data_IF_039835576657
#
_entry.id   IF_039835576657
#
_cell.length_a   1.000
_cell.length_b   1.000
_cell.length_c   1.000
_cell.angle_alpha   90.00
_cell.angle_beta   90.00
_cell.angle_gamma   90.00
#
_symmetry.space_group_name_H-M   'P 1'
#
loop_
_entity.id
_entity.type
_entity.pdbx_description
1 polymer ?
#
# COMPACT_ATOMS: atom_id res chain seq x y z
N UNK A 1 -9.65 -2.69 -14.69
CA UNK A 1 -9.43 -1.47 -14.15
C UNK A 1 -9.00 -1.49 -12.73
N UNK A 2 -8.07 -0.86 -11.97
CA UNK A 2 -7.97 -1.45 -10.78
C UNK A 2 -8.71 0.33 -10.00
N UNK A 3 -9.16 0.16 -8.72
CA UNK A 3 -10.13 1.22 -8.16
C UNK A 3 -9.58 2.55 -7.67
N UNK A 4 -7.81 2.62 -7.64
CA UNK A 4 -7.08 3.65 -7.71
C UNK A 4 -6.93 4.55 -8.99
N UNK A 5 -7.00 3.26 -9.91
CA UNK A 5 -6.52 4.28 -11.22
C UNK A 5 -7.90 4.97 -12.01
N UNK A 6 -9.06 4.18 -11.71
CA UNK A 6 -10.38 5.00 -11.54
C UNK A 6 -10.56 6.24 -11.33
N UNK A 7 -10.24 6.44 -9.68
CA UNK A 7 -10.18 7.36 -8.95
C UNK A 7 -9.26 8.20 -9.40
N UNK A 8 -8.09 8.38 -9.85
CA UNK A 8 -7.60 9.14 -10.97
C UNK A 8 -8.14 10.09 -12.01
N UNK A 9 -8.64 8.98 -12.37
CA UNK A 9 -9.57 9.51 -13.81
C UNK A 9 -11.01 10.43 -13.73
N UNK A 10 -11.53 10.21 -12.45
CA UNK A 10 -12.68 11.20 -12.01
C UNK A 10 -11.93 11.98 -11.61
N UNK A 11 -10.77 12.28 -10.38
CA UNK A 11 -10.50 13.23 -10.16
C UNK A 11 -9.77 14.14 -10.75
N UNK A 12 -9.21 15.02 -10.00
CA UNK A 12 -8.22 16.75 -10.19
C UNK A 12 -7.07 15.80 -10.36
N UNK A 13 -6.47 14.39 -10.23
CA UNK A 13 -5.03 13.94 -10.64
C UNK A 13 -5.03 13.52 -11.88
N UNK A 14 -5.99 13.80 -12.69
CA UNK A 14 -6.22 13.50 -14.34
C UNK A 14 -4.71 13.58 -14.79
N UNK A 15 -3.22 14.18 -14.59
CA UNK A 15 -2.21 13.85 -14.99
C UNK A 15 -1.66 12.48 -14.84
N UNK A 16 -2.06 11.70 -13.46
CA UNK A 16 -1.59 10.38 -13.40
C UNK A 16 -1.95 9.28 -13.70
N UNK A 17 -3.24 9.48 -14.40
CA UNK A 17 -3.99 8.54 -15.20
C UNK A 17 -3.38 7.73 -16.11
N UNK A 18 -2.98 8.02 -16.97
CA UNK A 18 -1.68 7.68 -18.14
C UNK A 18 -0.70 7.27 -17.51
N UNK A 19 0.04 7.69 -16.46
CA UNK A 19 1.19 6.93 -16.02
C UNK A 19 0.95 5.71 -15.38
N UNK A 20 2.58 4.87 -15.53
CA UNK A 20 2.69 3.35 -15.19
C UNK A 20 1.86 3.62 -13.64
N UNK A 21 1.00 2.73 -13.01
CA UNK A 21 0.59 2.36 -11.67
C UNK A 21 0.49 1.19 -11.55
N UNK A 22 1.17 0.52 -10.34
CA UNK A 22 0.95 -0.46 -9.20
C UNK A 22 0.13 -0.27 -7.91
N UNK A 23 -1.10 -0.94 -8.32
CA UNK A 23 -2.16 -0.69 -7.24
C UNK A 23 -2.38 -2.18 -6.11
N UNK A 24 -2.63 -2.15 -5.24
CA UNK A 24 -3.07 -2.97 -4.24
C UNK A 24 -3.84 -2.76 -2.94
N UNK A 25 -4.97 -3.21 -2.29
CA UNK A 25 -5.56 -3.09 -1.25
C UNK A 25 -5.13 -4.08 -0.19
N UNK A 26 -4.50 -2.74 0.97
CA UNK A 26 -3.75 -3.43 2.40
C UNK A 26 -4.76 -2.64 3.68
N UNK A 27 -4.76 -3.75 4.57
CA UNK A 27 -4.78 -3.01 6.25
C UNK A 27 -4.13 -2.57 6.71
N UNK A 28 -3.76 -1.17 6.94
CA UNK A 28 -3.06 -0.64 8.03
C UNK A 28 -3.46 -1.52 9.65
N UNK A 29 -2.44 -2.00 9.69
CA UNK A 29 -2.16 -3.01 11.30
C UNK A 29 -1.63 -2.13 11.97
N UNK A 30 -1.66 -1.89 13.40
CA UNK A 30 -0.60 -1.74 14.32
C UNK A 30 0.63 -2.96 14.71
N UNK A 31 1.60 -2.10 15.43
CA UNK A 31 2.33 -3.12 15.71
C UNK A 31 2.17 -4.58 16.34
N UNK A 32 0.68 -4.40 17.00
CA UNK A 32 -0.07 -5.20 17.85
C UNK A 32 -0.81 -6.03 17.07
N UNK A 33 -0.80 -6.16 15.52
CA UNK A 33 -1.54 -6.73 14.47
C UNK A 33 -2.91 -6.00 14.57
N UNK A 34 -3.47 -5.34 15.06
CA UNK A 34 -4.67 -4.80 15.35
C UNK A 34 -5.00 -3.81 14.21
N UNK A 35 -6.31 -4.07 13.39
CA UNK A 35 -6.32 -3.51 12.16
C UNK A 35 -7.42 -1.98 12.37
N UNK A 36 -6.22 -1.37 11.89
CA UNK A 36 -6.95 0.12 12.12
C UNK A 36 -7.36 0.74 10.81
N UNK A 37 -7.15 0.55 9.73
CA UNK A 37 -8.00 1.42 8.20
C UNK A 37 -7.96 0.18 7.23
N UNK A 38 -8.66 0.45 6.27
CA UNK A 38 -8.65 -0.37 4.79
C UNK A 38 -7.74 1.16 3.66
N UNK A 39 -7.12 0.68 3.35
CA UNK A 39 -6.09 1.71 2.47
C UNK A 39 -5.59 1.69 1.56
N UNK A 40 -5.74 1.99 -0.28
CA UNK A 40 -5.69 1.25 -1.48
C UNK A 40 -3.68 2.15 -1.27
N UNK A 41 -3.15 1.40 -1.97
CA UNK A 41 -1.45 1.91 -2.17
C UNK A 41 -1.55 1.67 -3.30
N UNK A 42 -1.05 2.76 -3.78
CA UNK A 42 -0.55 2.97 -5.36
C UNK A 42 0.98 3.31 -5.64
N UNK A 43 1.39 2.91 -6.52
CA UNK A 43 2.77 3.27 -6.54
C UNK A 43 3.14 3.78 -8.23
N UNK A 44 3.76 5.18 -8.08
CA UNK A 44 3.43 5.53 -9.68
C UNK A 44 4.27 6.77 -10.04
N UNK A 45 4.49 6.58 -11.25
CA UNK A 45 5.90 8.03 -12.10
C UNK A 45 4.07 9.06 -12.00
N UNK A 46 5.16 10.34 -11.65
CA UNK A 46 4.94 11.67 -11.69
C UNK A 46 4.48 11.81 -13.13
N UNK A 47 5.28 11.73 -14.35
CA UNK A 47 5.41 12.14 -15.55
C UNK A 47 5.24 10.22 -16.67
N UNK A 48 4.61 10.38 -17.60
CA UNK A 48 4.47 9.01 -18.86
C UNK A 48 5.99 8.85 -19.27
N UNK A 49 6.65 10.17 -18.66
CA UNK A 49 8.16 10.16 -19.30
C UNK A 49 9.33 9.52 -18.98
N UNK A 50 9.25 9.47 -17.39
CA UNK A 50 9.50 8.74 -16.52
C UNK A 50 9.63 7.11 -16.56
N UNK A 51 11.02 6.28 -16.93
CA UNK A 51 10.93 5.12 -16.88
C UNK A 51 10.76 4.03 -15.58
N UNK A 52 10.85 4.74 -14.14
CA UNK A 52 10.80 4.61 -12.62
C UNK A 52 9.83 5.81 -12.12
N UNK A 53 8.87 4.48 -11.51
CA UNK A 53 8.00 5.43 -10.45
C UNK A 53 9.27 6.28 -9.04
N UNK A 54 8.07 7.42 -8.73
CA UNK A 54 8.81 8.07 -7.98
C UNK A 54 7.70 8.95 -7.23
N UNK A 55 6.19 8.35 -7.52
CA UNK A 55 5.18 8.80 -6.47
C UNK A 55 5.16 7.54 -5.49
N UNK A 56 4.30 7.85 -4.35
CA UNK A 56 3.15 6.77 -3.82
C UNK A 56 1.96 7.54 -3.02
N UNK A 57 1.16 6.70 -3.71
CA UNK A 57 -0.27 7.25 -3.63
C UNK A 57 -0.86 6.55 -2.58
N UNK A 58 -1.56 7.37 -1.74
CA UNK A 58 -2.58 6.73 -0.82
C UNK A 58 -4.08 6.96 -1.00
N UNK A 59 -4.93 5.94 -1.05
CA UNK A 59 -6.23 6.31 -1.29
C UNK A 59 -7.29 5.40 -0.36
N UNK A 60 -8.29 6.07 0.33
CA UNK A 60 -9.41 4.94 1.38
C UNK A 60 -10.74 5.30 0.93
N UNK A 61 -11.18 4.18 1.36
CA UNK A 61 -12.92 4.12 0.60
C UNK A 61 -13.38 5.57 1.21
N UNK A 62 -14.27 6.08 0.16
CA UNK A 62 -15.07 7.71 0.57
C UNK A 62 -16.38 7.15 1.52
N UNK A 63 -16.45 7.30 2.48
CA UNK A 63 -17.79 7.33 3.21
C UNK A 63 -18.63 7.29 2.71
N UNK A 64 -19.32 6.47 1.90
CA UNK A 64 -20.71 6.81 0.91
C UNK A 64 -21.79 7.59 1.27
N UNK A 65 -21.58 9.21 0.77
CA UNK A 65 -23.14 9.49 1.07
C UNK A 65 -24.38 9.08 -0.03
N UNK A 66 -24.15 7.43 -0.18
CA UNK A 66 -25.31 6.60 -0.69
C UNK A 66 -26.29 6.54 0.69
N UNK A 67 -26.23 6.55 1.95
CA UNK A 67 -27.48 5.93 2.42
C UNK A 67 -27.44 6.99 3.65
N UNK A 68 -29.01 8.07 2.95
CA UNK A 68 -30.08 7.74 3.05
C UNK A 68 -31.06 8.32 2.09
N UNK A 69 -31.13 7.62 1.35
CA UNK A 69 -32.42 7.92 0.35
C UNK A 69 -33.44 7.68 0.95
N UNK A 70 -34.53 8.75 1.50
CA UNK A 70 -35.96 8.95 2.24
C UNK A 70 -36.99 8.29 1.41
N UNK A 71 -36.52 7.58 -0.16
CA UNK A 71 -37.08 6.71 -1.07
C UNK A 71 -37.11 5.41 -1.11
N UNK A 72 -38.36 4.81 -0.96
CA UNK A 72 -38.55 3.30 -0.91
C UNK A 72 -38.28 2.92 -2.44
N UNK A 73 -37.23 2.70 -3.48
CA UNK A 73 -36.87 2.51 -4.41
C UNK A 73 -36.21 1.80 -4.07
N UNK A 74 -36.63 0.00 -4.71
CA UNK A 74 -36.32 -1.05 -4.65
C UNK A 74 -34.69 -1.45 -5.52
N UNK A 75 -34.04 -0.50 -6.32
CA UNK A 75 -33.17 -0.89 -7.19
C UNK A 75 -31.86 -0.29 -6.79
N UNK A 76 -31.51 0.59 -5.77
CA UNK A 76 -29.90 0.47 -5.62
C UNK A 76 -29.24 -0.89 -5.58
N UNK A 77 -28.20 -0.85 -6.92
CA UNK A 77 -27.41 -1.70 -7.10
C UNK A 77 -26.70 -2.52 -5.88
N UNK A 78 -26.38 -4.18 -5.27
CA UNK A 78 -25.96 -4.24 -3.96
C UNK A 78 -24.93 -3.58 -3.64
N UNK A 79 -24.28 -3.19 -4.28
CA UNK A 79 -22.49 -3.06 -4.08
C UNK A 79 -22.19 -1.83 -4.98
N UNK A 80 -22.43 -0.28 -3.95
CA UNK A 80 -21.76 0.84 -4.42
C UNK A 80 -20.48 0.82 -4.89
N UNK A 81 -19.60 0.27 -6.39
CA UNK A 81 -18.75 0.70 -6.49
C UNK A 81 -18.35 1.78 -5.47
N UNK A 82 -17.11 1.18 -4.33
CA UNK A 82 -16.35 2.17 -3.48
C UNK A 82 -15.48 3.13 -3.84
N UNK A 83 -16.31 4.66 -3.74
CA UNK A 83 -15.66 5.55 -4.29
C UNK A 83 -14.37 5.98 -3.84
N UNK A 84 -13.01 6.00 -4.42
CA UNK A 84 -11.79 6.23 -3.24
C UNK A 84 -11.46 7.61 -3.31
N UNK A 85 -11.13 8.07 -1.95
CA UNK A 85 -10.91 9.52 -2.02
C UNK A 85 -9.41 9.57 -2.01
N UNK A 86 -8.41 10.04 -2.64
CA UNK A 86 -6.89 10.37 -2.89
C UNK A 86 -6.72 10.93 -1.58
N UNK A 87 -6.00 10.80 -0.41
CA UNK A 87 -5.30 11.70 0.68
C UNK A 87 -4.29 11.91 1.27
N UNK A 88 -2.97 10.68 0.16
CA UNK A 88 -1.67 11.13 0.25
C UNK A 88 -1.21 10.55 -1.37
N UNK A 89 -0.16 11.92 -1.36
CA UNK A 89 0.68 12.25 -2.39
C UNK A 89 2.42 12.03 -1.70
N UNK A 90 2.89 10.95 -1.74
CA UNK A 90 4.24 11.19 -1.50
C UNK A 90 5.54 11.15 -2.13
N UNK A 91 6.17 11.80 -2.36
CA UNK A 91 7.54 11.52 -3.27
C UNK A 91 8.38 10.34 -2.21
N UNK A 92 8.64 9.19 -3.02
CA UNK A 92 9.35 7.88 -3.28
C UNK A 92 10.79 8.32 -2.35
N UNK A 93 11.48 9.87 -3.03
CA UNK A 93 12.46 9.95 -2.11
C UNK A 93 12.14 10.30 -0.51
N UNK A 94 11.19 10.63 0.05
CA UNK A 94 10.72 10.44 1.56
C UNK A 94 10.13 9.33 2.15
N UNK A 95 10.04 7.91 1.10
CA UNK A 95 9.46 6.86 1.69
C UNK A 95 10.03 5.81 1.50
N UNK A 96 10.62 5.04 2.99
CA UNK A 96 10.75 3.85 2.93
C UNK A 96 10.23 2.13 2.94
N UNK A 97 10.51 1.56 1.65
CA UNK A 97 9.49 0.76 1.84
C UNK A 97 10.10 -0.89 2.11
N UNK A 98 9.93 -1.32 3.08
CA UNK A 98 10.17 -3.10 3.38
C UNK A 98 8.98 -3.90 3.48
N UNK A 99 9.73 -4.86 2.89
CA UNK A 99 8.94 -6.28 3.83
C UNK A 99 9.09 -6.34 5.54
N UNK A 100 8.16 -6.49 6.01
CA UNK A 100 8.45 -6.84 7.35
C UNK A 100 8.26 -8.56 7.85
N UNK A 101 6.74 -8.77 7.17
CA UNK A 101 6.49 -10.06 7.32
C UNK A 101 6.07 -10.97 6.24
N UNK A 102 6.66 -11.31 5.59
CA UNK A 102 6.11 -12.48 4.75
C UNK A 102 5.00 -13.56 4.52
N UNK A 103 5.25 -14.19 6.25
CA UNK A 103 4.15 -15.26 6.32
C UNK A 103 2.44 -14.50 6.40
N UNK A 104 2.78 -13.11 6.78
CA UNK A 104 1.23 -12.57 6.87
C UNK A 104 1.15 -11.21 5.55
N UNK A 105 2.27 -11.59 4.31
CA UNK A 105 1.93 -10.69 3.46
C UNK A 105 2.15 -8.73 4.26
N UNK A 106 3.04 -8.58 4.75
CA UNK A 106 3.01 -7.63 5.60
C UNK A 106 4.11 -6.38 5.17
N UNK A 107 3.98 -5.07 4.61
CA UNK A 107 4.89 -4.18 4.35
C UNK A 107 5.21 -3.41 5.51
N UNK A 108 6.51 -2.59 5.82
CA UNK A 108 6.54 -1.51 6.57
C UNK A 108 7.05 -0.11 5.90
N UNK A 109 6.05 0.76 5.42
CA UNK A 109 6.25 1.73 5.42
C UNK A 109 6.89 2.99 6.17
N UNK A 110 7.86 3.70 6.17
CA UNK A 110 8.73 4.63 6.72
C UNK A 110 8.62 5.69 6.47
N UNK A 111 8.40 7.11 6.64
CA UNK A 111 8.33 8.33 6.50
C UNK A 111 9.46 8.80 6.46
N UNK A 112 9.69 10.16 6.12
CA UNK A 112 11.64 10.74 6.34
C UNK A 112 10.74 11.23 7.57
N UNK A 113 9.62 11.95 8.36
CA UNK A 113 9.45 12.36 9.43
C UNK A 113 9.53 11.53 10.45
N UNK A 114 10.22 10.02 10.50
CA UNK A 114 10.23 8.79 11.43
C UNK A 114 8.37 7.75 11.74
N UNK A 115 7.57 9.06 11.33
CA UNK A 115 6.49 7.92 10.89
C UNK A 115 6.31 6.68 10.23
N UNK A 116 6.03 5.39 11.36
CA UNK A 116 5.91 4.41 10.57
C UNK A 116 4.72 3.81 10.57
N UNK A 117 4.45 3.02 9.32
CA UNK A 117 2.89 2.27 9.27
C UNK A 117 3.07 0.96 8.44
N UNK A 118 2.03 -0.09 8.67
CA UNK A 118 2.06 -1.88 8.62
C UNK A 118 1.16 -1.69 7.59
N UNK A 119 1.57 -2.45 6.59
CA UNK A 119 0.55 -2.86 5.97
C UNK A 119 0.32 -4.19 5.36
N UNK A 120 -1.04 -4.43 5.74
CA UNK A 120 -1.32 -6.33 5.38
C UNK A 120 -1.46 -5.93 4.34
N UNK A 121 -1.32 -7.03 3.23
CA UNK A 121 -2.14 -7.06 1.91
C UNK A 121 -3.54 -7.64 2.33
N UNK A 122 -4.58 -6.91 1.43
CA UNK A 122 -5.90 -7.19 1.05
C UNK A 122 -6.03 -7.72 -0.21
N UNK A 123 -6.13 -9.16 -0.42
CA UNK A 123 -6.78 -9.52 -1.51
C UNK A 123 -7.19 -10.97 -1.61
N UNK A 124 -7.54 -11.50 -2.74
CA UNK A 124 -8.03 -12.63 -2.23
C UNK A 124 -7.39 -14.07 -1.71
N UNK A 125 -7.48 -14.90 -1.03
CA UNK A 125 -6.48 -15.74 -0.71
C UNK A 125 -5.65 -16.70 -1.91
N UNK A 126 -6.23 -17.01 -2.61
CA UNK A 126 -5.79 -17.85 -3.93
C UNK A 126 -4.89 -16.65 -4.36
N UNK A 127 -4.97 -15.29 -4.37
CA UNK A 127 -3.58 -14.53 -5.35
C UNK A 127 -2.70 -14.14 -3.81
N UNK A 128 -3.03 -14.29 -3.25
CA UNK A 128 -2.22 -13.46 -2.02
C UNK A 128 -0.28 -13.51 -2.37
N UNK A 129 -0.12 -14.60 -2.78
CA UNK A 129 1.46 -14.60 -2.86
C UNK A 129 1.79 -14.06 -4.17
N UNK A 130 0.99 -14.37 -5.35
CA UNK A 130 0.97 -13.71 -6.71
C UNK A 130 1.13 -12.12 -6.55
N UNK A 131 0.37 -11.42 -5.70
CA UNK A 131 0.15 -10.27 -5.50
C UNK A 131 1.42 -9.42 -4.81
N UNK A 132 1.72 -10.03 -3.64
CA UNK A 132 2.69 -9.92 -2.82
C UNK A 132 4.15 -9.99 -2.95
N UNK A 133 4.27 -11.12 -4.07
CA UNK A 133 5.31 -11.58 -4.81
C UNK A 133 6.00 -10.40 -6.34
N UNK A 134 5.02 -9.48 -6.37
CA UNK A 134 4.67 -8.67 -7.76
C UNK A 134 5.28 -6.91 -6.33
N UNK A 135 4.44 -6.97 -5.27
CA UNK A 135 5.10 -6.05 -4.50
C UNK A 135 6.93 -6.08 -4.28
N UNK A 136 7.06 -7.42 -3.99
CA UNK A 136 8.58 -7.65 -3.32
C UNK A 136 9.51 -7.23 -4.25
N UNK A 137 9.34 -7.48 -5.70
CA UNK A 137 9.68 -7.39 -7.12
C UNK A 137 9.98 -6.16 -7.50
N UNK A 138 8.99 -5.08 -6.82
CA UNK A 138 8.65 -3.91 -7.03
C UNK A 138 9.79 -3.15 -6.11
N UNK A 139 9.89 -3.77 -5.05
CA UNK A 139 10.48 -2.65 -4.13
C UNK A 139 12.11 -3.41 -4.31
N UNK A 140 12.45 -4.51 -4.56
CA UNK A 140 13.55 -4.51 -5.28
C UNK A 140 14.47 -3.38 -6.04
N UNK A 141 13.06 -3.64 -7.21
CA UNK A 141 13.49 -2.16 -8.35
C UNK A 141 13.87 -1.07 -7.59
N UNK A 142 12.68 -0.30 -6.74
CA UNK A 142 13.34 0.81 -6.69
C UNK A 142 13.89 1.26 -5.62
N UNK A 143 14.47 0.17 -5.01
CA UNK A 143 15.99 -0.18 -3.85
C UNK A 143 17.19 0.10 -4.77
N UNK A 144 17.19 -0.65 -6.02
CA UNK A 144 18.36 -0.65 -7.20
C UNK A 144 18.65 0.22 -7.36
N UNK A 145 17.68 1.43 -8.19
CA UNK A 145 17.53 2.17 -8.77
C UNK A 145 17.78 3.79 -7.85
N UNK A 146 17.39 3.47 -6.57
CA UNK A 146 17.60 4.57 -5.61
C UNK A 146 18.78 3.75 -4.78
N UNK A 147 20.17 4.34 -5.12
CA UNK A 147 21.22 3.64 -4.55
C UNK A 147 21.72 4.79 -3.23
N UNK A 148 20.49 5.62 -2.60
CA UNK A 148 20.72 6.04 -0.89
C UNK A 148 20.34 5.17 -0.11
N UNK A 149 19.59 4.13 -0.46
CA UNK A 149 18.79 3.10 0.31
C UNK A 149 20.33 2.06 1.12
N UNK A 150 20.57 1.89 2.47
CA UNK A 150 21.35 1.25 2.94
C UNK A 150 20.69 -0.11 3.03
N UNK A 151 21.07 -1.14 2.77
CA UNK A 151 20.58 -2.84 2.90
C UNK A 151 20.55 -2.92 4.29
N UNK A 152 20.07 -3.15 4.74
CA UNK A 152 19.48 -3.74 6.51
C UNK A 152 18.12 -4.69 6.45
N UNK A 153 18.66 -5.74 6.29
CA UNK A 153 17.49 -7.01 6.52
C UNK A 153 17.68 -6.90 8.07
N UNK A 154 16.80 -6.34 8.80
CA UNK A 154 16.20 -6.59 10.58
C UNK A 154 16.05 -7.86 10.03
N UNK A 155 17.09 -9.07 9.66
CA UNK A 155 17.12 -10.65 10.63
C UNK A 155 16.93 -10.05 11.73
N UNK A 156 15.91 -10.19 12.85
CA UNK A 156 16.04 -10.55 14.10
C UNK A 156 16.01 -11.94 14.60
N UNK A 157 17.67 -11.76 14.64
CA UNK A 157 18.26 -13.08 15.23
C UNK A 157 17.66 -12.94 16.67
N UNK A 158 16.81 -14.33 16.96
CA UNK A 158 15.91 -14.62 18.12
C UNK A 158 16.56 -15.27 18.50
N UNK A 159 17.85 -15.77 18.34
CA UNK A 159 18.33 -17.28 18.35
C UNK A 159 19.77 -18.08 19.38
N UNK A 160 20.27 -16.77 19.91
CA UNK A 160 21.44 -17.04 20.42
C UNK A 160 21.40 -16.08 21.68
N UNK A 161 20.24 -16.62 22.98
CA UNK A 161 21.06 -15.81 24.11
C UNK A 161 20.08 -16.72 25.26
N UNK A 162 20.14 -17.67 24.96
CA UNK A 162 19.82 -18.89 26.21
C UNK A 162 20.27 -20.01 26.28
N UNK A 163 21.69 -20.42 26.10
CA UNK A 163 22.63 -21.23 26.41
C UNK A 163 23.88 -21.45 27.10
N UNK A 164 24.15 -20.49 27.83
CA UNK A 164 24.70 -20.71 28.76
C UNK A 164 24.81 -19.97 30.08
N UNK A 165 23.68 -20.82 31.10
CA UNK A 165 24.23 -20.33 32.37
C UNK A 165 23.45 -21.97 32.67
N UNK A 166 23.98 -22.82 33.49
CA UNK A 166 25.09 -23.12 34.49
C UNK A 166 25.78 -24.23 34.56
N UNK A 167 27.38 -24.56 34.61
CA UNK A 167 27.25 -25.87 35.18
C UNK A 167 27.40 -25.85 36.78
#
# INVERSE_FOLDING_TARGET
MGDLRKCLASGEYGMLKDCPLFESNFMQVTKTGDIANKVTVGIAASSPSLEMPDLMLLARPAPSLTGQCECQCPEALPFPDEELQLFGLLPLKFVRLYVHDESRFQLKVRLANGRTFYLQLLTHPLKQDHVFGQWVRLLYRLRFYHADAPITYEQETAAYRQKKTFS
#
